data_IF_391255243198
#
_entry.id   IF_391255243198
#
_cell.length_a   1.000
_cell.length_b   1.000
_cell.length_c   1.000
_cell.angle_alpha   90.00
_cell.angle_beta   90.00
_cell.angle_gamma   90.00
#
_symmetry.space_group_name_H-M   'P 1'
#
loop_
_entity.id
_entity.type
_entity.pdbx_description
1 polymer ?
#
# COMPACT_ATOMS: atom_id res chain seq x y z
N UNK A 1 0.49 -40.24 29.28
CA UNK A 1 0.86 -39.03 28.72
C UNK A 1 1.29 -38.22 27.47
N UNK A 2 2.44 -39.07 27.13
CA UNK A 2 3.74 -38.52 26.15
C UNK A 2 2.85 -38.53 24.83
N UNK A 3 1.59 -39.30 24.87
CA UNK A 3 0.82 -39.01 23.27
C UNK A 3 0.07 -37.86 22.72
N UNK A 4 -0.30 -37.52 24.08
CA UNK A 4 -1.03 -36.54 24.22
C UNK A 4 -0.81 -35.23 23.80
N UNK A 5 0.04 -34.66 24.55
CA UNK A 5 1.35 -33.68 24.37
C UNK A 5 1.53 -33.28 22.65
N UNK A 6 2.18 -34.45 22.12
CA UNK A 6 2.58 -34.90 20.93
C UNK A 6 1.41 -33.99 19.91
N UNK A 7 0.00 -34.21 20.20
CA UNK A 7 -0.86 -34.24 19.03
C UNK A 7 -1.46 -33.13 18.97
N UNK A 8 -1.54 -32.37 20.57
CA UNK A 8 -1.79 -31.00 21.24
C UNK A 8 -0.68 -30.24 20.32
N UNK A 9 1.08 -30.49 20.40
CA UNK A 9 2.16 -29.48 19.51
C UNK A 9 1.98 -29.72 17.86
N UNK A 10 1.29 -30.83 17.51
CA UNK A 10 1.25 -30.76 15.83
C UNK A 10 -0.16 -30.07 16.04
N UNK A 11 -0.77 -30.20 16.37
CA UNK A 11 -2.63 -29.38 15.88
C UNK A 11 -2.05 -27.60 16.18
N UNK A 12 -1.43 -27.23 17.03
CA UNK A 12 -0.82 -25.89 17.22
C UNK A 12 -0.10 -25.45 16.13
N UNK A 13 0.92 -26.07 15.61
CA UNK A 13 1.77 -25.76 14.44
C UNK A 13 0.67 -26.09 13.34
N UNK A 14 -0.43 -26.89 13.09
CA UNK A 14 -1.03 -26.49 12.35
C UNK A 14 -1.84 -25.04 12.52
N UNK A 15 -2.55 -25.04 13.15
CA UNK A 15 -3.24 -23.66 13.27
C UNK A 15 -2.31 -22.41 13.01
N UNK A 16 -1.19 -22.35 13.70
CA UNK A 16 -0.29 -21.28 13.44
C UNK A 16 0.30 -21.10 12.14
N UNK A 17 0.67 -22.44 11.33
CA UNK A 17 1.26 -22.55 9.74
C UNK A 17 0.12 -21.96 9.42
N UNK A 18 -1.26 -22.03 9.20
CA UNK A 18 -2.67 -21.96 8.85
C UNK A 18 -2.63 -19.88 8.68
N UNK A 19 -2.42 -19.68 9.99
CA UNK A 19 -2.74 -18.21 10.71
C UNK A 19 -1.77 -17.44 10.44
N UNK A 20 -0.84 -17.81 10.00
CA UNK A 20 0.76 -17.15 9.42
C UNK A 20 0.97 -16.90 7.91
N UNK A 21 0.00 -18.38 7.59
CA UNK A 21 -0.04 -18.31 5.96
C UNK A 21 -1.15 -17.83 5.31
N UNK A 22 -1.96 -17.19 6.17
CA UNK A 22 -3.10 -16.55 5.55
C UNK A 22 -2.56 -15.04 5.79
N UNK A 23 -2.00 -14.39 6.55
CA UNK A 23 -1.50 -13.41 6.75
C UNK A 23 -0.72 -12.79 5.91
N UNK A 24 0.57 -13.83 5.22
CA UNK A 24 1.35 -13.86 4.29
C UNK A 24 0.18 -13.74 3.02
N UNK A 25 -0.56 -14.71 2.85
CA UNK A 25 -1.67 -14.38 1.38
C UNK A 25 -1.82 -13.04 1.62
N UNK A 26 -2.79 -12.68 2.18
CA UNK A 26 -3.39 -11.37 2.88
C UNK A 26 -2.12 -9.77 2.66
N UNK A 27 -1.07 -10.32 2.61
CA UNK A 27 -0.22 -9.25 2.53
C UNK A 27 0.28 -8.97 1.15
N UNK A 28 0.32 -10.60 0.39
CA UNK A 28 0.51 -10.70 -1.28
C UNK A 28 -0.56 -10.22 -1.85
N UNK A 29 -2.20 -10.85 -1.38
CA UNK A 29 -3.16 -10.18 -2.11
C UNK A 29 -3.91 -8.57 -2.22
N UNK A 30 -2.78 -7.98 -0.96
CA UNK A 30 -3.76 -6.46 -0.95
C UNK A 30 -3.31 -5.60 -1.97
N UNK A 31 -1.75 -5.64 -2.40
CA UNK A 31 -1.92 -4.68 -3.67
C UNK A 31 -2.76 -5.10 -5.19
N UNK A 32 -3.15 -6.02 -4.64
CA UNK A 32 -3.99 -6.52 -6.22
C UNK A 32 -5.33 -5.99 -6.20
N UNK A 33 -5.93 -6.03 -5.13
CA UNK A 33 -7.59 -5.53 -4.54
C UNK A 33 -7.94 -3.97 -4.64
N UNK A 34 -6.39 -3.20 -4.24
CA UNK A 34 -7.19 -1.99 -3.97
C UNK A 34 -6.99 -0.84 -4.95
N UNK A 35 -5.99 -0.89 -5.74
CA UNK A 35 -6.18 -0.11 -7.26
C UNK A 35 -6.68 1.21 -7.33
N UNK A 36 -8.37 1.08 -6.99
CA UNK A 36 -9.43 2.53 -6.68
C UNK A 36 -8.96 3.27 -5.87
N UNK A 37 -9.23 2.36 -4.71
CA UNK A 37 -9.43 3.15 -3.00
C UNK A 37 -8.09 3.83 -3.13
N UNK A 38 -6.85 2.87 -3.97
CA UNK A 38 -5.62 3.54 -3.52
C UNK A 38 -5.53 4.90 -4.25
N UNK A 39 -6.41 4.86 -5.32
CA UNK A 39 -5.75 6.10 -6.72
C UNK A 39 -6.35 7.45 -5.75
N UNK A 40 -8.03 7.16 -5.02
CA UNK A 40 -8.43 8.04 -4.68
C UNK A 40 -8.29 8.57 -3.29
N UNK A 41 -7.77 7.59 -2.97
CA UNK A 41 -6.56 7.89 -1.55
C UNK A 41 -5.47 9.09 -1.42
N UNK A 42 -4.70 8.83 -2.77
CA UNK A 42 -3.16 9.31 -2.83
C UNK A 42 -3.72 10.92 -2.97
N UNK A 43 -4.83 11.21 -4.53
CA UNK A 43 -5.33 12.18 -4.73
C UNK A 43 -5.65 12.67 -3.00
N UNK A 44 -6.37 12.33 -2.23
CA UNK A 44 -7.07 13.21 -1.48
C UNK A 44 -5.67 13.83 -0.13
N UNK A 45 -4.75 12.92 0.05
CA UNK A 45 -3.51 12.97 0.89
C UNK A 45 -2.70 14.12 0.04
N UNK A 46 -2.31 13.95 -1.48
CA UNK A 46 -2.10 14.97 -2.12
C UNK A 46 -2.52 16.25 -1.93
N UNK A 47 -3.97 16.33 -2.22
CA UNK A 47 -4.24 17.99 -1.97
C UNK A 47 -4.44 18.25 -0.28
N UNK A 48 -3.78 17.05 0.57
CA UNK A 48 -4.31 17.91 2.16
C UNK A 48 -2.86 18.28 2.14
N UNK A 49 -1.55 17.33 1.75
CA UNK A 49 -0.11 17.55 1.76
C UNK A 49 0.80 19.14 1.34
N UNK A 50 -0.22 18.87 -0.03
CA UNK A 50 0.15 19.88 -0.69
C UNK A 50 -0.89 21.03 -1.15
N UNK A 51 -0.63 22.48 -1.16
CA UNK A 51 -1.60 23.23 -1.78
C UNK A 51 -1.70 23.57 -3.70
N UNK A 52 -1.90 22.29 -3.75
CA UNK A 52 -1.52 22.33 -5.38
C UNK A 52 -2.25 21.36 -6.17
N UNK A 53 -2.65 21.71 -7.42
CA UNK A 53 -3.40 20.03 -7.71
C UNK A 53 -2.26 19.49 -8.54
N UNK A 54 -2.24 18.15 -7.62
CA UNK A 54 -1.72 16.78 -8.27
C UNK A 54 -1.82 15.90 -9.04
N UNK A 55 -1.96 15.71 -10.22
CA UNK A 55 -2.20 14.54 -11.36
C UNK A 55 -1.46 13.78 -11.67
N UNK A 56 -1.44 12.24 -11.69
CA UNK A 56 -0.49 11.40 -12.06
C UNK A 56 -1.11 10.52 -12.57
N UNK A 57 -0.40 9.63 -13.52
CA UNK A 57 -1.77 9.10 -14.69
C UNK A 57 -1.72 7.24 -14.04
N UNK A 58 0.11 7.20 -12.88
CA UNK A 58 0.10 5.71 -12.50
C UNK A 58 0.51 6.18 -11.29
N UNK A 59 -0.53 5.34 -9.61
CA UNK A 59 0.50 4.83 -9.01
C UNK A 59 0.79 3.54 -8.50
N UNK A 60 1.98 3.47 -7.96
CA UNK A 60 2.36 2.26 -7.68
C UNK A 60 3.07 2.04 -6.32
N UNK A 61 2.87 0.99 -5.67
CA UNK A 61 3.04 0.52 -4.18
C UNK A 61 4.56 -0.48 -4.45
N UNK A 62 5.57 0.17 -3.45
CA UNK A 62 6.72 -0.89 -3.34
C UNK A 62 7.26 -1.50 -1.97
N UNK A 63 5.60 -1.88 -1.29
CA UNK A 63 5.45 -2.02 -0.36
C UNK A 63 6.81 -3.09 0.03
N UNK A 64 7.05 -4.05 -0.79
CA UNK A 64 7.75 -5.53 -0.10
C UNK A 64 9.22 -5.25 -0.64
N UNK A 65 9.58 -4.07 -1.32
CA UNK A 65 10.71 -3.23 -1.69
C UNK A 65 11.64 -2.97 -0.56
N UNK A 66 10.63 -2.24 0.03
CA UNK A 66 10.88 -1.09 1.39
C UNK A 66 10.12 -1.45 2.51
N UNK A 67 10.34 -2.64 2.86
CA UNK A 67 9.76 -2.98 4.25
C UNK A 67 10.49 -2.36 4.98
N UNK A 68 9.57 -1.93 6.09
CA UNK A 68 8.14 -1.75 6.43
C UNK A 68 7.54 -1.15 6.06
N UNK A 69 8.05 0.38 5.40
CA UNK A 69 7.51 1.50 4.93
C UNK A 69 6.79 1.04 3.78
N UNK A 70 5.15 1.61 3.78
CA UNK A 70 4.92 1.83 2.39
C UNK A 70 5.32 2.91 1.43
N UNK A 71 5.50 2.63 0.52
CA UNK A 71 6.69 3.29 -0.13
C UNK A 71 5.87 3.53 -1.44
N UNK A 72 5.34 4.93 -1.89
CA UNK A 72 4.31 5.31 -3.16
C UNK A 72 5.53 5.64 -4.21
N UNK A 73 5.32 5.22 -5.54
CA UNK A 73 6.02 5.63 -6.71
C UNK A 73 4.95 6.06 -7.72
N UNK A 74 5.07 7.56 -7.83
CA UNK A 74 4.49 8.02 -9.28
C UNK A 74 5.20 7.61 -10.03
N UNK A 75 4.12 7.76 -10.97
CA UNK A 75 4.66 7.98 -12.87
C UNK A 75 4.13 8.80 -13.58
N UNK A 76 4.88 9.99 -14.06
CA UNK A 76 4.52 10.97 -14.96
C UNK A 76 3.10 11.57 -14.06
N UNK A 77 3.51 12.59 -13.22
CA UNK A 77 2.91 13.17 -12.40
C UNK A 77 3.56 14.54 -12.82
N UNK A 78 2.61 15.62 -12.22
CA UNK A 78 2.35 17.23 -13.03
C UNK A 78 2.04 17.71 -11.75
N UNK A 79 2.67 18.47 -11.07
CA UNK A 79 2.03 19.31 -10.24
C UNK A 79 1.83 20.70 -10.55
N UNK A 80 0.40 21.34 -10.14
CA UNK A 80 0.11 22.64 -10.65
C UNK A 80 0.21 23.38 -9.17
N UNK A 81 0.46 24.83 -9.80
CA UNK A 81 0.85 25.92 -8.34
C UNK A 81 -0.26 25.93 -8.00
N UNK A 82 -0.59 26.26 -6.38
CA UNK A 82 -1.66 26.69 -5.62
C UNK A 82 -2.13 27.71 -6.37
N UNK A 83 -3.59 28.13 -5.24
CA UNK A 83 -3.93 29.51 -5.98
C UNK A 83 -3.12 30.46 -5.57
N UNK A 84 -3.05 31.64 -6.57
CA UNK A 84 -3.30 31.45 -7.53
C UNK A 84 -3.00 31.51 -8.98
N UNK A 85 -1.89 30.76 -8.62
CA UNK A 85 -0.81 30.25 -9.77
C UNK A 85 -1.70 28.57 -10.70
N UNK A 86 -2.44 28.35 -10.60
CA UNK A 86 -3.60 26.84 -10.66
C UNK A 86 -3.30 26.23 -11.93
N UNK A 87 -3.12 27.47 -12.94
CA UNK A 87 -2.93 27.44 -14.47
C UNK A 87 -1.28 26.92 -14.43
N UNK A 88 -0.45 27.10 -13.38
CA UNK A 88 1.01 27.34 -14.16
C UNK A 88 1.39 25.34 -13.46
N UNK A 89 2.80 25.36 -14.18
CA UNK A 89 2.86 23.76 -14.03
C UNK A 89 4.15 24.16 -13.16
N UNK A 90 3.97 23.70 -12.11
CA UNK A 90 5.60 23.74 -11.18
C UNK A 90 6.32 22.75 -11.53
N UNK A 91 5.76 21.77 -11.63
CA UNK A 91 6.73 20.23 -12.24
C UNK A 91 6.09 19.24 -12.67
N UNK A 92 6.39 18.83 -13.65
CA UNK A 92 6.36 17.50 -14.74
C UNK A 92 7.30 16.77 -14.68
N UNK A 93 7.07 15.64 -14.56
CA UNK A 93 8.16 14.39 -14.18
C UNK A 93 7.96 12.67 -13.87
#
# INVERSE_FOLDING_TARGET
>A
MKAAAKNIFIKTLKYSGIGLGSIVAILFLAPYFFPESISNTIKDLAKRSVKGELEFSKARFSFFSHFPALTLNLHDFVLKGSEPFTKDTLISA
#
